data_IF_892271381563
#
_entry.id   IF_892271381563
#
_cell.length_a   1.000
_cell.length_b   1.000
_cell.length_c   1.000
_cell.angle_alpha   90.00
_cell.angle_beta   90.00
_cell.angle_gamma   90.00
#
_symmetry.space_group_name_H-M   'P 1'
#
loop_
_entity.id
_entity.type
_entity.pdbx_description
1 polymer ?
#
# COMPACT_ATOMS: atom_id res chain seq x y z
N UNK A 1 14.21 -0.80 7.40
CA UNK A 1 13.16 -0.43 8.14
C UNK A 1 13.38 -1.18 9.06
N UNK A 2 12.60 -2.31 8.98
CA UNK A 2 12.67 -3.35 10.63
C UNK A 2 13.97 -3.32 10.82
N UNK A 3 15.18 -3.88 10.06
CA UNK A 3 16.40 -4.18 10.65
C UNK A 3 16.89 -3.05 11.28
N UNK A 4 16.76 -1.98 10.65
CA UNK A 4 17.11 -0.49 12.20
C UNK A 4 16.79 -0.42 13.03
N UNK A 5 15.36 -1.12 13.13
CA UNK A 5 14.88 -0.92 14.23
C UNK A 5 14.95 -1.72 15.34
N UNK A 6 16.10 -2.68 14.79
CA UNK A 6 16.35 -4.03 15.58
C UNK A 6 17.87 -3.70 15.62
N UNK A 7 18.19 -3.26 14.70
CA UNK A 7 19.93 -2.72 14.59
C UNK A 7 20.36 -1.92 16.34
N UNK A 8 19.25 -0.63 16.21
CA UNK A 8 19.50 0.38 17.34
C UNK A 8 20.10 -0.01 18.54
N UNK A 9 19.67 -0.90 19.06
CA UNK A 9 19.77 -1.43 20.63
C UNK A 9 20.80 -2.51 20.87
N UNK A 10 21.41 -3.33 19.52
CA UNK A 10 22.23 -3.97 19.14
C UNK A 10 23.42 -3.32 18.98
N UNK A 11 23.38 -2.58 18.48
CA UNK A 11 24.46 -1.27 18.46
C UNK A 11 25.00 -0.70 19.74
N UNK A 12 24.11 -0.09 20.34
CA UNK A 12 23.99 0.48 21.64
C UNK A 12 24.66 -0.71 22.84
N UNK A 13 24.66 -1.79 22.44
CA UNK A 13 24.74 -2.85 23.35
C UNK A 13 26.26 -3.19 22.72
N UNK A 14 27.02 -3.08 21.67
CA UNK A 14 28.19 -3.05 21.28
C UNK A 14 29.01 -2.58 21.27
N UNK A 15 28.91 -1.59 22.52
CA UNK A 15 29.74 -0.60 22.61
C UNK A 15 29.86 1.13 21.10
N UNK A 16 28.79 0.68 20.10
CA UNK A 16 29.10 1.53 19.09
C UNK A 16 28.38 2.71 19.22
N UNK A 17 28.32 3.95 19.96
CA UNK A 17 27.46 4.88 20.03
C UNK A 17 26.94 5.70 19.50
N UNK A 18 27.71 6.12 18.41
CA UNK A 18 27.47 6.84 16.82
C UNK A 18 26.65 6.39 16.32
N UNK A 19 26.92 5.28 15.62
CA UNK A 19 26.19 4.57 15.05
C UNK A 19 24.42 4.14 15.70
N UNK A 20 24.72 3.80 16.89
CA UNK A 20 23.21 3.93 17.35
C UNK A 20 22.48 4.96 17.44
N UNK A 21 23.33 5.88 18.03
CA UNK A 21 23.05 7.49 18.07
C UNK A 21 21.87 7.94 16.83
N UNK A 22 23.23 7.70 15.33
CA UNK A 22 22.28 8.23 14.23
C UNK A 22 20.91 7.67 14.33
N UNK A 23 20.92 5.74 13.99
CA UNK A 23 20.05 5.08 14.26
C UNK A 23 19.02 5.64 14.67
N UNK A 24 18.47 5.91 15.85
CA UNK A 24 18.11 6.83 16.97
C UNK A 24 17.27 7.84 16.35
N UNK A 25 18.53 8.87 16.47
CA UNK A 25 17.73 10.32 15.67
C UNK A 25 17.52 10.28 14.22
N UNK A 26 17.25 9.08 13.33
CA UNK A 26 16.54 9.11 12.24
C UNK A 26 14.94 8.55 12.46
N UNK A 27 15.19 7.95 13.59
CA UNK A 27 14.07 7.60 13.98
C UNK A 27 12.91 8.07 14.91
N UNK A 28 13.59 9.18 15.41
CA UNK A 28 12.66 9.94 16.40
C UNK A 28 12.08 10.85 15.47
N UNK A 29 11.86 11.37 14.39
CA UNK A 29 10.95 11.93 13.56
C UNK A 29 9.79 11.39 13.01
N UNK A 30 9.56 9.87 13.66
CA UNK A 30 8.52 8.83 13.16
C UNK A 30 8.46 8.34 14.52
N UNK A 31 8.92 8.41 15.52
CA UNK A 31 8.96 7.92 16.94
C UNK A 31 9.11 8.40 17.87
N UNK A 32 8.25 8.45 19.14
CA UNK A 32 8.55 9.59 20.01
C UNK A 32 9.97 8.92 21.28
N UNK A 33 10.38 7.18 20.50
CA UNK A 33 11.22 6.37 21.60
C UNK A 33 10.77 6.82 22.81
N UNK A 34 9.65 6.43 23.70
CA UNK A 34 9.34 5.83 24.80
C UNK A 34 10.20 4.77 25.75
N UNK A 35 11.24 4.88 26.35
CA UNK A 35 11.62 3.18 27.04
C UNK A 35 10.05 2.27 27.21
N UNK A 36 9.72 3.11 28.15
CA UNK A 36 8.13 2.32 28.45
C UNK A 36 7.17 1.54 27.31
N UNK A 37 7.35 1.84 26.38
CA UNK A 37 6.26 1.78 25.74
C UNK A 37 7.16 0.62 24.54
N UNK A 38 8.39 0.96 24.32
CA UNK A 38 9.12 0.01 23.51
C UNK A 38 9.51 -1.36 24.05
N UNK A 39 9.76 -2.29 23.37
CA UNK A 39 10.76 -3.91 23.69
C UNK A 39 12.21 -2.80 23.55
N UNK A 40 12.61 -4.01 24.85
CA UNK A 40 14.38 -4.12 25.10
C UNK A 40 14.61 -4.82 24.47
N UNK A 41 15.94 -4.47 24.10
CA UNK A 41 16.87 -5.76 23.97
C UNK A 41 18.41 -5.40 24.43
N UNK A 42 18.83 -6.35 25.52
CA UNK A 42 19.86 -6.09 26.22
C UNK A 42 20.40 -4.79 27.00
N UNK A 43 19.12 -4.34 27.58
CA UNK A 43 18.57 -3.00 28.21
C UNK A 43 18.70 -1.92 27.81
N UNK A 44 18.65 -1.95 26.38
CA UNK A 44 18.77 -0.51 25.69
C UNK A 44 17.14 -0.62 24.85
N UNK A 45 16.00 -0.27 24.83
CA UNK A 45 14.90 0.12 24.11
C UNK A 45 14.76 -0.43 22.58
N UNK A 46 14.02 -0.50 21.73
CA UNK A 46 14.19 -0.77 20.48
C UNK A 46 14.43 1.05 19.67
N UNK A 47 14.55 0.73 18.68
CA UNK A 47 14.37 2.27 17.63
C UNK A 47 13.28 2.90 17.50
N UNK A 48 11.67 2.10 17.92
CA UNK A 48 11.07 2.59 17.99
C UNK A 48 9.57 1.66 19.30
N UNK A 49 8.56 2.60 19.25
CA UNK A 49 7.91 1.91 19.93
C UNK A 49 6.99 0.62 20.06
N UNK A 50 6.28 0.02 20.54
CA UNK A 50 5.13 -1.23 19.97
C UNK A 50 4.53 -1.04 19.32
N UNK A 51 3.82 0.43 19.18
CA UNK A 51 2.76 0.50 18.26
C UNK A 51 3.37 0.83 16.75
N UNK A 52 4.56 1.67 16.70
CA UNK A 52 5.25 1.86 15.26
C UNK A 52 5.55 0.64 14.98
N UNK A 53 6.40 -0.37 15.80
CA UNK A 53 7.04 -1.43 15.38
C UNK A 53 5.77 -2.45 14.26
N UNK A 54 4.71 -2.70 15.02
CA UNK A 54 3.60 -3.18 14.27
C UNK A 54 3.11 -2.48 13.01
N UNK A 55 3.29 -1.49 13.39
CA UNK A 55 2.55 -0.68 11.74
C UNK A 55 4.02 -1.00 10.26
N UNK A 56 5.26 -0.77 10.89
CA UNK A 56 5.95 -1.30 10.10
C UNK A 56 6.20 -3.11 9.44
N UNK A 57 5.68 -4.06 11.40
CA UNK A 57 5.11 -4.94 10.36
C UNK A 57 4.51 -5.87 9.60
N UNK A 58 3.24 -4.74 9.97
CA UNK A 58 2.01 -4.89 9.28
C UNK A 58 2.31 -4.60 7.10
N UNK A 59 2.98 -3.11 7.07
CA UNK A 59 3.59 -2.86 5.85
C UNK A 59 4.38 -4.22 5.51
N UNK A 60 5.48 -4.73 6.30
CA UNK A 60 6.08 -5.84 5.32
C UNK A 60 5.34 -7.12 5.45
N UNK A 61 4.46 -7.04 6.26
CA UNK A 61 3.66 -8.12 5.94
C UNK A 61 2.60 -8.51 4.51
N UNK A 62 1.65 -6.90 4.50
CA UNK A 62 1.21 -7.20 3.51
C UNK A 62 2.06 -6.76 2.17
N UNK A 63 3.32 -6.58 1.93
CA UNK A 63 4.00 -6.52 0.75
C UNK A 63 4.58 -8.29 0.53
N UNK A 64 4.58 -8.69 1.37
CA UNK A 64 4.90 -10.53 1.39
C UNK A 64 3.55 -10.99 0.54
N UNK A 65 2.58 -10.64 0.92
CA UNK A 65 1.12 -10.92 0.76
C UNK A 65 0.95 -10.55 -0.93
N UNK A 66 1.31 -9.40 -0.92
CA UNK A 66 1.37 -8.38 -2.28
C UNK A 66 1.02 -8.93 -3.75
N UNK A 67 1.95 -10.36 -4.41
CA UNK A 67 1.62 -10.41 -5.36
C UNK A 67 0.51 -11.10 -5.51
N UNK A 68 -0.21 -11.35 -4.89
CA UNK A 68 -1.32 -12.12 -4.64
C UNK A 68 -2.75 -11.12 -4.49
N UNK A 69 -2.58 -9.58 -3.69
CA UNK A 69 -3.46 -8.64 -3.76
C UNK A 69 -3.25 -7.88 -5.58
N UNK A 70 -1.95 -7.55 -5.38
CA UNK A 70 -1.50 -7.41 -6.80
C UNK A 70 -2.08 -7.49 -8.33
N UNK A 71 -2.07 -9.08 -8.38
CA UNK A 71 -2.82 -9.54 -9.68
C UNK A 71 -4.96 -9.18 -9.75
N UNK A 72 -4.92 -8.74 -8.59
CA UNK A 72 -6.26 -7.55 -8.19
C UNK A 72 -6.17 -6.59 -8.71
N UNK A 73 -4.93 -5.86 -8.26
CA UNK A 73 -4.69 -4.58 -9.09
C UNK A 73 -4.09 -4.25 -10.54
N UNK A 74 -3.90 -5.37 -11.18
CA UNK A 74 -3.73 -5.25 -12.40
C UNK A 74 -5.51 -5.22 -13.06
N UNK A 75 -5.21 -3.39 -13.52
CA UNK A 75 -6.78 -3.20 -13.90
C UNK A 75 -6.57 -3.85 -15.85
N UNK A 76 -7.83 -4.96 -16.59
CA UNK A 76 -7.92 -5.16 -17.16
C UNK A 76 -6.83 -3.85 -18.14
N UNK A 77 -6.03 -3.93 -19.35
CA UNK A 77 -5.56 -2.75 -19.50
C UNK A 77 -6.33 -2.54 -20.53
N UNK A 78 -6.56 -0.91 -20.62
CA UNK A 78 -7.52 -0.48 -21.81
C UNK A 78 -8.23 -1.54 -22.10
N UNK A 79 -9.29 -1.92 -22.13
CA UNK A 79 -10.43 -2.90 -22.86
C UNK A 79 -10.68 -1.64 -23.35
N UNK A 80 -10.09 -1.47 -24.62
CA UNK A 80 -10.66 0.16 -25.79
C UNK A 80 -12.06 -0.39 -25.51
N UNK A 81 -12.37 0.47 -24.87
CA UNK A 81 -14.00 1.09 -25.61
C UNK A 81 -14.05 1.05 -27.26
N UNK A 82 -14.55 0.12 -27.83
CA UNK A 82 -15.17 0.82 -29.36
C UNK A 82 -15.11 1.79 -29.50
N UNK A 83 -14.76 3.13 -28.97
CA UNK A 83 -14.32 4.29 -29.62
C UNK A 83 -13.87 3.72 -31.43
N UNK A 84 -15.10 3.46 -32.01
CA UNK A 84 -15.70 4.78 -32.91
C UNK A 84 -14.18 5.16 -33.34
N UNK A 85 -13.61 4.69 -33.95
CA UNK A 85 -12.79 5.55 -35.27
C UNK A 85 -13.97 6.43 -35.97
N UNK A 86 -13.81 7.94 -35.40
CA UNK A 86 -14.24 8.73 -35.98
C UNK A 86 -13.29 8.86 -37.17
N UNK A 87 -13.08 8.19 -38.61
CA UNK A 87 -13.22 8.90 -39.64
C UNK A 87 -13.58 9.84 -39.98
N UNK A 88 -12.53 10.74 -39.59
CA UNK A 88 -13.45 11.94 -40.64
C UNK A 88 -12.65 12.26 -41.91
N UNK A 89 -13.01 11.60 -43.10
CA UNK A 89 -12.87 11.36 -44.13
C UNK A 89 -13.42 12.70 -44.79
N UNK A 90 -13.06 14.24 -45.63
CA UNK A 90 -13.00 15.16 -45.90
C UNK A 90 -13.97 15.44 -46.72
N UNK A 91 -15.06 14.11 -47.44
CA UNK A 91 -16.16 14.12 -48.38
C UNK A 91 -17.54 13.00 -48.02
N UNK A 92 -17.10 12.69 -47.38
CA UNK A 92 -18.65 11.69 -46.37
C UNK A 92 -18.99 11.37 -45.05
N UNK A 93 -20.37 12.45 -44.50
CA UNK A 93 -20.34 11.71 -43.13
C UNK A 93 -21.42 10.58 -43.07
N UNK A 94 -21.28 9.05 -42.83
CA UNK A 94 -21.72 7.80 -42.96
C UNK A 94 -21.50 7.24 -41.70
N UNK A 95 -22.98 6.96 -40.38
CA UNK A 95 -23.12 6.34 -39.54
C UNK A 95 -22.77 4.63 -39.94
N UNK A 96 -21.95 4.19 -39.31
CA UNK A 96 -22.54 2.84 -39.02
C UNK A 96 -22.72 2.03 -37.84
N UNK A 97 -23.72 1.28 -37.69
CA UNK A 97 -24.72 0.92 -36.58
C UNK A 97 -23.59 0.05 -36.47
N UNK A 98 -23.28 -0.87 -35.18
CA UNK A 98 -23.16 -2.10 -34.88
C UNK A 98 -23.56 -3.39 -34.95
N UNK A 99 -23.18 -4.02 -35.56
CA UNK A 99 -24.07 -5.39 -36.20
C UNK A 99 -23.91 -6.47 -34.95
N UNK A 100 -25.14 -7.37 -34.98
CA UNK A 100 -25.11 -8.07 -33.64
C UNK A 100 -23.94 -9.41 -34.41
N UNK A 101 -23.33 -10.38 -34.23
CA UNK A 101 -23.00 -11.49 -34.04
C UNK A 101 -21.63 -12.01 -33.94
N UNK A 102 -21.29 -12.47 -32.68
CA UNK A 102 -19.94 -13.10 -32.06
C UNK A 102 -19.85 -14.20 -31.05
N UNK A 103 -20.97 -14.79 -30.55
CA UNK A 103 -20.24 -15.73 -29.32
C UNK A 103 -19.41 -16.78 -30.11
N UNK A 104 -18.26 -16.79 -29.34
CA UNK A 104 -16.97 -17.43 -29.69
C UNK A 104 -16.13 -17.51 -28.80
N UNK A 105 -15.89 -18.93 -27.60
CA UNK A 105 -15.03 -19.39 -26.89
C UNK A 105 -14.29 -18.62 -25.74
N UNK A 106 -14.56 -18.54 -24.33
CA UNK A 106 -13.93 -18.71 -23.10
C UNK A 106 -12.93 -19.59 -23.42
N UNK A 107 -11.92 -19.17 -23.79
CA UNK A 107 -10.47 -19.69 -23.91
C UNK A 107 -10.17 -19.87 -21.93
N UNK A 108 -10.28 -21.22 -22.05
CA UNK A 108 -9.30 -21.85 -20.62
C UNK A 108 -8.17 -21.04 -20.48
N UNK A 109 -7.86 -20.17 -19.73
CA UNK A 109 -6.41 -20.61 -19.28
C UNK A 109 -6.61 -20.17 -17.85
N UNK A 110 -5.90 -21.30 -17.52
CA UNK A 110 -6.43 -21.40 -15.45
C UNK A 110 -4.93 -20.28 -14.95
N UNK A 111 -5.19 -19.66 -14.84
CA UNK A 111 -4.93 -18.61 -14.09
C UNK A 111 -5.42 -17.74 -13.11
N UNK A 112 -5.28 -18.27 -11.88
CA UNK A 112 -5.72 -17.83 -10.56
C UNK A 112 -7.09 -17.48 -10.48
N UNK A 113 -7.88 -18.66 -9.92
CA UNK A 113 -8.87 -18.41 -8.86
C UNK A 113 -8.26 -18.96 -7.63
N UNK A 114 -7.69 -17.91 -7.32
CA UNK A 114 -7.07 -17.90 -5.64
C UNK A 114 -7.36 -16.40 -5.11
N UNK A 115 -9.08 -16.38 -5.35
CA UNK A 115 -9.96 -15.15 -4.43
C UNK A 115 -9.82 -15.99 -3.12
N UNK A 116 -9.09 -17.04 -2.73
CA UNK A 116 -9.98 -17.33 -1.07
C UNK A 116 -9.08 -16.92 0.12
N UNK A 117 -9.15 -15.22 -0.02
CA UNK A 117 -9.04 -14.37 0.88
C UNK A 117 -10.08 -13.14 1.06
N UNK A 118 -11.20 -13.72 1.14
CA UNK A 118 -12.38 -12.77 1.48
C UNK A 118 -12.54 -11.52 1.60
N UNK A 119 -11.46 -10.34 0.73
CA UNK A 119 -11.33 -9.13 1.05
C UNK A 119 -11.55 -8.40 -0.40
N UNK A 120 -12.64 -8.18 -1.11
CA UNK A 120 -12.42 -7.27 -2.61
C UNK A 120 -12.15 -6.26 -2.94
N UNK A 121 -10.80 -6.14 -2.54
CA UNK A 121 -9.69 -4.55 -2.29
C UNK A 121 -10.02 -4.08 -3.72
N UNK A 122 -10.63 -4.61 -5.05
CA UNK A 122 -10.79 -4.07 -6.00
C UNK A 122 -12.01 -2.84 -5.72
N UNK A 123 -13.55 -3.27 -5.22
CA UNK A 123 -14.20 -2.58 -4.49
C UNK A 123 -13.78 -1.64 -3.33
N UNK A 124 -13.14 -2.32 -2.89
CA UNK A 124 -12.26 -0.52 -1.51
C UNK A 124 -11.42 0.39 -1.98
N UNK A 125 -11.21 0.67 -3.57
CA UNK A 125 -10.48 1.76 -3.92
C UNK A 125 -11.08 2.33 -5.09
N UNK A 126 -12.29 1.74 -5.50
CA UNK A 126 -13.34 2.22 -6.66
C UNK A 126 -13.68 3.81 -6.68
N UNK A 127 -13.92 4.50 -4.96
CA UNK A 127 -14.67 5.50 -5.25
C UNK A 127 -13.43 5.92 -4.12
N UNK A 128 -13.62 7.82 -4.27
CA UNK A 128 -12.85 8.52 -3.09
C UNK A 128 -13.69 7.91 -1.58
N UNK A 129 -14.61 8.04 -1.91
CA UNK A 129 -15.73 7.53 -0.73
C UNK A 129 -15.00 6.12 0.21
N UNK A 130 -14.95 5.28 -0.44
CA UNK A 130 -14.69 4.01 -0.04
C UNK A 130 -13.03 3.96 0.19
N UNK A 131 -12.54 4.63 -0.21
CA UNK A 131 -10.93 5.09 0.28
C UNK A 131 -10.99 5.72 1.74
N UNK A 132 -11.58 6.98 1.74
CA UNK A 132 -12.27 7.08 3.57
C UNK A 132 -12.50 5.76 4.20
N UNK A 133 -13.67 5.15 3.60
CA UNK A 133 -14.56 4.43 4.79
C UNK A 133 -13.10 3.73 4.89
N UNK A 134 -12.12 2.91 4.35
CA UNK A 134 -10.83 1.91 4.37
C UNK A 134 -9.83 2.32 5.34
N UNK A 135 -9.62 3.57 5.24
CA UNK A 135 -9.02 4.71 6.31
C UNK A 135 -9.12 4.59 7.83
N UNK A 136 -10.50 4.99 7.53
CA UNK A 136 -11.34 4.92 9.07
C UNK A 136 -11.28 3.54 9.60
N UNK A 137 -11.97 2.71 9.29
CA UNK A 137 -11.59 1.41 9.75
C UNK A 137 -10.42 0.66 10.14
N UNK A 138 -9.21 1.20 9.19
CA UNK A 138 -8.17 1.03 10.14
C UNK A 138 -7.49 1.77 11.11
N UNK A 139 -8.01 2.92 11.03
CA UNK A 139 -7.20 3.92 12.34
C UNK A 139 -8.33 3.84 13.36
N UNK A 140 -9.41 3.01 13.25
CA UNK A 140 -9.94 2.85 14.39
C UNK A 140 -9.72 1.70 15.57
N UNK A 141 -8.94 0.65 15.09
CA UNK A 141 -8.12 -0.14 16.09
C UNK A 141 -7.16 0.76 16.57
N UNK A 142 -6.20 1.38 16.20
CA UNK A 142 -5.04 2.22 16.51
C UNK A 142 -5.56 3.25 17.27
N UNK A 143 -6.61 3.95 17.30
CA UNK A 143 -7.19 5.10 18.15
C UNK A 143 -8.24 4.58 18.94
N UNK A 144 -8.96 3.50 18.78
CA UNK A 144 -9.13 3.02 20.19
C UNK A 144 -7.91 2.51 21.30
N UNK A 145 -7.31 1.50 20.81
CA UNK A 145 -5.84 1.34 22.13
C UNK A 145 -4.75 2.74 22.36
N UNK A 146 -4.96 3.72 21.39
CA UNK A 146 -4.32 4.85 21.97
C UNK A 146 -5.32 5.50 23.11
N UNK A 147 -6.47 6.04 22.98
CA UNK A 147 -7.19 6.57 23.64
C UNK A 147 -8.57 5.97 24.69
N UNK A 148 -8.49 4.70 24.45
CA UNK A 148 -9.54 3.84 26.07
C UNK A 148 -7.88 3.79 27.34
N UNK A 149 -6.53 4.14 26.89
CA UNK A 149 -6.18 4.19 28.30
C UNK A 149 -6.75 5.43 29.21
N UNK A 150 -6.06 6.53 28.45
CA UNK A 150 -6.68 7.65 28.85
C UNK A 150 -8.18 8.07 29.71
N UNK A 151 -9.34 7.39 29.32
CA UNK A 151 -10.40 7.20 30.13
C UNK A 151 -10.48 5.86 31.11
N UNK A 152 -9.39 5.43 31.65
CA UNK A 152 -9.20 4.30 32.94
C UNK A 152 -9.61 3.10 32.18
N UNK A 153 -10.60 2.68 30.76
CA UNK A 153 -11.60 1.94 30.79
C UNK A 153 -10.57 0.40 30.11
N UNK A 154 -9.53 0.69 29.72
CA UNK A 154 -8.37 -0.49 29.24
C UNK A 154 -6.92 -0.25 29.61
N UNK A 155 -5.99 -1.24 30.18
CA UNK A 155 -5.14 -0.63 29.86
C UNK A 155 -4.19 -1.68 28.63
N UNK A 156 -3.68 -0.60 28.44
CA UNK A 156 -2.80 -0.93 26.69
C UNK A 156 -2.01 -2.11 26.90
N UNK A 157 -1.34 -3.33 26.92
CA UNK A 157 -0.16 -4.19 26.50
C UNK A 157 0.40 -4.04 25.07
N UNK A 158 1.81 -4.50 26.03
CA UNK A 158 2.87 -4.45 24.70
C UNK A 158 2.17 -5.19 23.74
N UNK A 159 1.62 -6.08 23.71
CA UNK A 159 0.61 -6.45 22.70
C UNK A 159 -0.80 -6.05 21.47
N UNK A 160 -1.08 -5.58 22.84
CA UNK A 160 -2.35 -4.81 21.83
C UNK A 160 -2.24 -3.31 21.30
N UNK A 161 -1.10 -2.70 21.47
CA UNK A 161 -0.36 -1.75 20.75
C UNK A 161 0.37 -2.59 19.88
N UNK A 162 1.19 -3.96 19.54
CA UNK A 162 1.70 -4.13 18.28
C UNK A 162 0.34 -5.06 17.13
N UNK A 163 -0.41 -5.14 17.65
CA UNK A 163 -1.39 -5.64 16.82
C UNK A 163 -2.58 -4.53 16.81
N UNK A 164 -2.87 -3.68 16.95
CA UNK A 164 -3.42 -2.65 16.59
C UNK A 164 -2.31 -1.65 15.43
N UNK A 165 -0.73 -1.81 15.87
CA UNK A 165 -0.32 -1.23 14.66
C UNK A 165 0.27 -2.37 13.27
N UNK A 166 0.14 -3.76 13.53
CA UNK A 166 -0.34 -4.21 12.85
C UNK A 166 -1.28 -4.22 11.94
N UNK A 167 -2.84 -4.57 12.07
CA UNK A 167 -3.99 -4.55 11.49
C UNK A 167 -3.82 -2.75 10.55
N UNK A 168 -3.64 -1.91 11.15
CA UNK A 168 -3.20 -0.64 10.50
C UNK A 168 -2.13 -0.05 9.27
N UNK A 169 -1.14 -1.01 9.59
CA UNK A 169 -0.14 -0.81 8.80
C UNK A 169 -0.30 -2.04 7.89
N UNK A 170 -0.62 -3.11 7.71
CA UNK A 170 -1.67 -4.04 6.69
C UNK A 170 -2.41 -3.57 5.82
N UNK A 171 -3.55 -2.57 6.48
CA UNK A 171 -4.59 -2.02 5.89
C UNK A 171 -4.47 -0.66 5.05
N UNK A 172 -3.05 -0.12 5.68
CA UNK A 172 -2.65 1.07 4.94
C UNK A 172 -1.68 0.69 4.04
N UNK A 173 -0.92 -0.63 4.29
CA UNK A 173 -0.40 -0.95 2.39
C UNK A 173 -1.35 -1.24 1.43
N UNK A 174 -2.29 -1.59 1.82
CA UNK A 174 -3.48 -1.71 0.00
C UNK A 174 -3.77 -0.07 0.09
N UNK A 175 -3.84 0.69 0.48
CA UNK A 175 -3.93 1.80 -0.26
C UNK A 175 -2.79 2.60 -0.75
N UNK A 176 -1.55 2.75 -0.18
CA UNK A 176 -0.23 2.98 -0.35
C UNK A 176 0.42 2.36 -1.50
N UNK A 177 0.13 0.79 -1.83
CA UNK A 177 0.21 0.21 -2.86
C UNK A 177 -1.08 0.78 -4.16
N UNK A 178 -2.31 1.01 -3.91
CA UNK A 178 -3.33 1.59 -5.04
C UNK A 178 -2.27 3.26 -5.29
N UNK A 179 -2.29 3.81 -4.58
CA UNK A 179 -2.16 5.27 -4.93
C UNK A 179 -0.47 5.14 -5.39
N UNK A 180 0.67 4.80 -5.20
CA UNK A 180 1.63 4.81 -6.00
C UNK A 180 1.35 3.48 -7.05
N UNK A 181 0.60 3.21 -7.29
CA UNK A 181 0.31 2.66 -8.98
C UNK A 181 -0.78 3.43 -9.77
N UNK A 182 -0.89 4.00 -8.84
CA UNK A 182 -2.15 5.46 -9.76
C UNK A 182 -0.74 6.55 -10.31
N UNK A 183 -0.19 7.26 -8.93
CA UNK A 183 1.07 8.30 -9.79
C UNK A 183 1.84 6.84 -10.40
N UNK A 184 2.64 6.44 -10.35
CA UNK A 184 3.39 5.93 -11.29
C UNK A 184 2.98 5.82 -12.84
N UNK A 185 1.40 5.22 -12.69
CA UNK A 185 0.91 5.40 -13.96
C UNK A 185 0.34 6.40 -14.47
N UNK A 186 0.24 7.51 -14.04
CA UNK A 186 -0.28 8.74 -14.05
C UNK A 186 1.44 9.39 -14.58
N UNK A 187 2.89 9.40 -14.52
CA UNK A 187 4.04 9.86 -14.56
C UNK A 187 4.43 9.06 -15.99
N UNK A 188 4.08 7.55 -15.52
CA UNK A 188 4.36 7.35 -17.19
C UNK A 188 3.31 7.42 -18.61
N UNK A 189 2.49 7.49 -18.08
CA UNK A 189 1.53 8.40 -19.46
C UNK A 189 1.21 9.79 -19.42
N UNK A 190 2.32 10.11 -18.69
CA UNK A 190 2.46 12.04 -18.91
C UNK A 190 3.07 12.47 -20.39
N UNK A 191 1.65 13.18 -21.23
CA UNK A 191 2.12 13.95 -22.37
C UNK A 191 3.77 14.35 -22.93
N UNK A 192 4.54 14.86 -21.86
CA UNK A 192 5.81 14.94 -21.60
C UNK A 192 6.38 13.71 -21.99
N UNK A 193 6.26 12.46 -21.04
CA UNK A 193 6.98 11.30 -21.93
C UNK A 193 6.72 10.79 -23.11
N UNK A 194 5.50 10.88 -23.23
CA UNK A 194 4.82 10.35 -24.67
C UNK A 194 6.08 11.31 -25.67
N UNK A 195 6.00 12.29 -26.29
CA UNK A 195 7.08 13.39 -26.96
C UNK A 195 8.39 13.48 -26.49
N UNK A 196 9.23 12.80 -25.57
CA UNK A 196 10.24 11.91 -25.63
C UNK A 196 10.72 10.84 -26.12
N UNK A 197 9.30 9.61 -26.31
CA UNK A 197 9.75 8.86 -26.93
C UNK A 197 9.36 8.79 -28.23
N UNK A 198 8.85 9.31 -28.37
CA UNK A 198 8.53 9.83 -30.11
C UNK A 198 9.85 10.45 -30.95
N UNK A 199 10.68 11.10 -30.46
CA UNK A 199 11.59 11.58 -30.58
C UNK A 199 13.05 10.31 -30.78
N UNK A 200 12.74 9.74 -30.09
CA UNK A 200 14.05 8.37 -29.88
C UNK A 200 13.33 7.45 -30.76
N UNK A 201 12.43 7.27 -31.35
CA UNK A 201 12.15 5.69 -32.50
C UNK A 201 12.69 6.51 -33.87
N UNK A 202 13.05 7.40 -34.29
CA UNK A 202 13.32 7.86 -35.78
C UNK A 202 14.67 7.72 -36.23
N UNK A 203 15.60 6.93 -35.11
CA UNK A 203 16.88 7.09 -35.55
C UNK A 203 17.38 5.88 -36.12
#
# INVERSE_FOLDING_TARGET
MCLLIIGAPLLAAQSNPLLSSIIYLLLSSACHQMPERSFAILGHPWGVCQRCAGIYLGLFAASLVSPRVFCAYRTPGNRRLPDGVMRVDSARMTLVAPGSRGLLRSGLSSGIRLCAAGINVRMAHSSAQMRRIWLATGCIPILADALLPLGGLWASTPLSRLLSGLVFGFLLSTLLVAGVTELFRDILNSPQARVLNSHGGES
#
